data_IF_386095653982
#
_entry.id   IF_386095653982
#
_cell.length_a   1.000
_cell.length_b   1.000
_cell.length_c   1.000
_cell.angle_alpha   90.00
_cell.angle_beta   90.00
_cell.angle_gamma   90.00
#
_symmetry.space_group_name_H-M   'P 1'
#
loop_
_entity.id
_entity.type
_entity.pdbx_description
1 polymer ?
#
# COMPACT_ATOMS: atom_id res chain seq x y z
N UNK A 1 -21.46 -12.96 -12.63
CA UNK A 1 -21.92 -11.54 -13.58
C UNK A 1 -20.50 -11.69 -14.66
N UNK A 2 -20.64 -10.87 -15.44
CA UNK A 2 -19.62 -10.33 -16.12
C UNK A 2 -19.04 -8.98 -15.28
N UNK A 3 -19.62 -8.15 -14.85
CA UNK A 3 -19.18 -7.01 -13.70
C UNK A 3 -18.21 -7.30 -12.48
N UNK A 4 -18.69 -8.65 -12.14
CA UNK A 4 -17.75 -8.96 -11.06
C UNK A 4 -16.26 -9.81 -11.85
N UNK A 5 -16.46 -10.21 -12.60
CA UNK A 5 -15.24 -11.04 -13.56
C UNK A 5 -14.47 -10.23 -13.96
N UNK A 6 -14.97 -8.73 -14.43
CA UNK A 6 -14.07 -7.65 -14.62
C UNK A 6 -13.62 -6.88 -13.94
N UNK A 7 -14.17 -6.44 -12.81
CA UNK A 7 -13.51 -5.91 -11.58
C UNK A 7 -12.63 -7.17 -11.14
N UNK A 8 -12.88 -8.71 -10.99
CA UNK A 8 -11.62 -9.48 -10.58
C UNK A 8 -10.08 -9.42 -11.39
N UNK A 9 -10.36 -9.07 -12.87
CA UNK A 9 -9.47 -8.98 -13.51
C UNK A 9 -8.20 -7.50 -13.35
N UNK A 10 -9.09 -6.50 -13.05
CA UNK A 10 -8.77 -5.24 -12.30
C UNK A 10 -8.25 -5.01 -11.04
N UNK A 11 -8.45 -5.99 -10.25
CA UNK A 11 -7.89 -5.93 -9.11
C UNK A 11 -7.26 -7.28 -8.60
N UNK A 12 -6.70 -7.04 -7.94
CA UNK A 12 -5.89 -8.42 -7.07
C UNK A 12 -6.34 -8.20 -5.40
N UNK A 13 -6.91 -9.41 -5.13
CA UNK A 13 -7.59 -9.36 -4.10
C UNK A 13 -6.38 -9.84 -2.96
N UNK A 14 -6.32 -9.94 -1.65
CA UNK A 14 -5.69 -10.54 -0.88
C UNK A 14 -6.07 -10.73 0.13
N UNK A 15 -5.63 -11.39 1.23
CA UNK A 15 -6.50 -11.52 2.50
C UNK A 15 -7.04 -9.91 3.44
N UNK A 16 -5.87 -9.18 3.00
CA UNK A 16 -5.85 -7.77 4.20
C UNK A 16 -7.04 -6.63 2.79
N UNK A 17 -7.12 -7.14 1.79
CA UNK A 17 -8.11 -6.15 0.67
C UNK A 17 -7.94 -6.46 -0.56
N UNK A 18 -7.46 -5.43 -1.44
CA UNK A 18 -7.39 -5.81 -2.80
C UNK A 18 -6.62 -4.22 -3.17
N UNK A 19 -5.70 -4.71 -4.59
CA UNK A 19 -5.12 -3.45 -5.38
C UNK A 19 -5.30 -3.72 -6.38
N UNK A 20 -4.88 -2.40 -7.08
CA UNK A 20 -4.61 -2.05 -8.42
C UNK A 20 -3.93 -1.53 -8.97
N UNK A 21 -2.81 -1.50 -10.23
CA UNK A 21 -2.29 -0.58 -10.81
C UNK A 21 -3.30 0.25 -11.65
N UNK A 22 -2.86 1.64 -11.33
CA UNK A 22 -3.42 2.70 -12.70
C UNK A 22 -2.27 3.22 -13.25
N UNK A 23 -1.42 3.12 -12.82
CA UNK A 23 -0.49 3.49 -14.37
C UNK A 23 1.31 2.52 -14.18
N UNK A 24 1.72 1.87 -15.02
CA UNK A 24 3.06 1.37 -14.90
C UNK A 24 4.10 2.14 -15.59
N UNK A 25 4.99 2.75 -15.19
CA UNK A 25 6.40 2.83 -16.18
C UNK A 25 7.41 2.51 -15.67
N UNK A 26 8.65 2.09 -15.78
CA UNK A 26 9.45 1.14 -15.23
C UNK A 26 9.79 1.82 -14.02
N UNK A 27 9.68 3.20 -13.95
CA UNK A 27 10.96 3.77 -12.80
C UNK A 27 9.81 4.37 -12.12
N UNK A 28 8.54 4.20 -12.46
CA UNK A 28 7.48 4.95 -11.99
C UNK A 28 6.01 4.06 -12.17
N UNK A 29 5.57 3.86 -11.42
CA UNK A 29 4.24 2.82 -10.27
C UNK A 29 3.30 3.76 -9.83
N UNK A 30 1.80 3.49 -10.29
CA UNK A 30 1.09 4.14 -9.23
C UNK A 30 0.00 2.82 -9.00
N UNK A 31 -0.48 2.71 -7.89
CA UNK A 31 -1.25 2.00 -7.60
C UNK A 31 -2.50 2.33 -6.10
N UNK A 32 -3.66 1.77 -6.62
CA UNK A 32 -4.59 2.09 -5.52
C UNK A 32 -4.72 0.66 -4.52
N UNK A 33 -4.06 1.02 -3.16
CA UNK A 33 -4.60 -0.18 -2.01
C UNK A 33 -5.78 0.46 -1.41
N UNK A 34 -6.88 -1.14 -1.27
CA UNK A 34 -7.46 -0.37 -0.25
C UNK A 34 -7.68 -1.82 0.63
N UNK A 35 -7.35 -1.44 2.00
CA UNK A 35 -7.50 -2.04 3.46
C UNK A 35 -8.40 -2.13 3.85
N UNK A 36 -9.37 -3.26 4.18
CA UNK A 36 -10.43 -3.78 4.67
C UNK A 36 -10.30 -3.48 6.16
N UNK A 37 -11.38 -3.32 6.75
CA UNK A 37 -11.05 -3.08 8.48
C UNK A 37 -10.92 -4.55 9.07
N UNK A 38 -9.84 -4.20 10.07
CA UNK A 38 -9.20 -5.28 10.93
C UNK A 38 -7.66 -5.44 10.45
N UNK A 39 -7.21 -4.66 8.98
CA UNK A 39 -6.99 -6.04 8.23
C UNK A 39 -5.28 -5.01 8.15
N UNK A 40 -4.36 -6.41 7.62
CA UNK A 40 -3.09 -5.38 7.72
C UNK A 40 -2.06 -6.30 6.67
N UNK A 41 -1.40 -4.71 5.65
CA UNK A 41 -0.73 -5.19 5.59
C UNK A 41 0.70 -6.27 5.88
N UNK A 42 1.38 -7.00 5.11
CA UNK A 42 2.70 -7.57 5.82
C UNK A 42 3.53 -6.38 6.13
N UNK A 43 4.41 -6.61 7.35
CA UNK A 43 5.91 -5.87 7.32
C UNK A 43 6.92 -5.76 6.25
N UNK A 44 7.09 -5.24 5.59
CA UNK A 44 7.96 -5.14 4.05
C UNK A 44 8.82 -4.29 3.98
N UNK A 45 9.86 -4.25 3.14
CA UNK A 45 10.57 -3.27 2.73
C UNK A 45 11.08 -3.57 0.93
N UNK A 46 11.88 -2.31 0.61
CA UNK A 46 11.83 -2.09 -1.08
C UNK A 46 13.26 -1.79 -1.24
N UNK A 47 13.90 -2.21 -1.94
CA UNK A 47 15.40 -2.03 -2.02
C UNK A 47 15.55 -0.83 -3.08
N UNK A 48 14.90 -0.74 -4.32
CA UNK A 48 14.66 -0.12 -5.52
C UNK A 48 13.81 0.96 -5.64
N UNK A 49 13.12 1.14 -4.59
CA UNK A 49 12.11 1.91 -4.78
C UNK A 49 11.74 2.99 -3.41
N UNK A 50 11.27 4.06 -3.63
CA UNK A 50 10.54 4.73 -2.62
C UNK A 50 8.87 5.07 -2.99
N UNK A 51 8.03 5.28 -1.66
CA UNK A 51 6.69 4.66 -2.06
C UNK A 51 6.37 6.01 -1.31
N UNK A 52 4.98 6.72 -1.76
CA UNK A 52 4.22 7.64 -1.42
C UNK A 52 3.05 7.31 -1.35
N UNK A 53 2.49 7.24 0.16
CA UNK A 53 0.78 7.08 0.52
C UNK A 53 0.37 7.85 0.47
N UNK A 54 -0.68 8.30 -0.24
CA UNK A 54 -1.70 9.68 -0.05
C UNK A 54 -3.15 8.86 0.45
N UNK A 55 -3.37 8.90 1.60
CA UNK A 55 -4.74 8.21 2.07
C UNK A 55 -6.09 9.32 1.23
N UNK A 56 -6.63 8.51 0.32
CA UNK A 56 -7.86 9.59 0.12
C UNK A 56 -9.17 9.29 0.40
N UNK A 57 -9.09 8.26 1.05
CA UNK A 57 -10.87 8.09 1.87
C UNK A 57 -10.39 6.81 3.54
N UNK A 58 -11.20 7.41 4.14
CA UNK A 58 -10.86 6.18 5.97
C UNK A 58 -9.34 6.65 6.51
N UNK A 59 -9.41 6.14 7.15
CA UNK A 59 -8.18 5.82 7.99
C UNK A 59 -7.37 4.84 7.95
N UNK A 60 -6.13 5.05 8.40
CA UNK A 60 -5.25 3.64 8.57
C UNK A 60 -3.78 4.46 9.64
N UNK A 61 -3.32 3.42 9.76
CA UNK A 61 -2.02 3.83 10.97
C UNK A 61 -0.77 2.72 10.22
N UNK A 62 0.17 3.25 10.08
CA UNK A 62 1.26 3.23 9.47
C UNK A 62 2.35 2.88 10.77
N UNK A 63 2.75 1.94 10.44
CA UNK A 63 4.01 1.53 11.81
C UNK A 63 5.50 1.28 10.51
N UNK A 64 6.55 2.13 11.82
CA UNK A 64 7.64 2.17 10.98
C UNK A 64 9.00 1.19 11.50
N UNK A 65 9.70 0.40 11.30
CA UNK A 65 10.21 -0.44 12.03
C UNK A 65 10.86 -0.16 13.16
N UNK A 66 12.29 0.70 13.05
CA UNK A 66 13.46 0.85 13.89
C UNK A 66 13.01 1.80 14.69
N UNK A 67 11.64 2.39 15.04
CA UNK A 67 11.43 2.98 16.38
C UNK A 67 10.37 2.43 17.14
N UNK A 68 9.85 1.53 16.08
CA UNK A 68 8.43 1.28 16.34
C UNK A 68 7.02 2.50 16.43
N UNK A 69 7.49 3.47 15.57
CA UNK A 69 6.78 4.58 15.31
C UNK A 69 5.85 4.02 14.77
N UNK A 70 4.62 4.65 15.25
CA UNK A 70 3.24 4.47 14.54
C UNK A 70 2.67 5.75 14.00
N UNK A 71 2.03 6.18 12.67
CA UNK A 71 1.52 7.23 12.28
C UNK A 71 -0.12 7.25 12.33
N UNK A 72 -1.02 7.96 12.57
CA UNK A 72 -2.31 7.47 12.10
C UNK A 72 -2.12 8.60 10.72
N UNK A 73 -2.64 8.15 9.68
CA UNK A 73 -3.18 8.75 8.27
C UNK A 73 -4.13 8.73 8.03
N UNK A 74 -4.86 9.60 7.93
CA UNK A 74 -6.31 10.27 7.65
C UNK A 74 -6.39 10.85 6.24
N UNK A 75 -7.67 10.98 5.50
CA UNK A 75 -8.11 11.22 4.52
C UNK A 75 -7.09 12.90 4.22
N UNK A 76 -6.68 12.66 3.31
CA UNK A 76 -5.68 13.98 2.80
C UNK A 76 -4.12 13.98 2.85
N UNK A 77 -4.32 13.05 4.36
CA UNK A 77 -2.27 12.84 4.25
C UNK A 77 -1.59 12.03 3.70
N UNK A 78 -0.39 12.29 3.42
CA UNK A 78 0.33 11.79 2.55
C UNK A 78 1.86 11.47 3.54
N UNK A 79 2.37 10.53 3.03
CA UNK A 79 3.31 9.97 3.79
C UNK A 79 4.26 9.17 3.07
N UNK A 80 5.68 9.39 3.10
CA UNK A 80 6.75 9.09 2.28
C UNK A 80 7.61 8.08 2.83
N UNK A 81 7.62 6.59 2.44
CA UNK A 81 8.35 5.26 2.66
C UNK A 81 9.70 5.23 2.01
N UNK A 82 10.98 5.52 2.60
CA UNK A 82 12.31 5.73 1.68
C UNK A 82 12.29 4.68 1.37
N UNK A 83 13.30 4.23 0.52
CA UNK A 83 13.95 2.79 0.39
C UNK A 83 14.37 2.23 1.46
N UNK A 84 14.70 0.69 1.93
CA UNK A 84 14.87 -0.53 2.33
C UNK A 84 14.36 0.45 3.69
N UNK A 85 13.04 1.10 4.04
CA UNK A 85 12.52 1.03 5.11
C UNK A 85 11.10 -0.04 5.98
N UNK A 86 11.25 -0.60 6.45
CA UNK A 86 10.42 -1.47 7.17
C UNK A 86 9.44 -0.87 7.32
N UNK A 87 7.98 -1.22 6.55
CA UNK A 87 6.89 -0.95 6.88
C UNK A 87 5.47 -1.46 6.82
N UNK A 88 4.43 -1.02 7.36
CA UNK A 88 3.09 -1.84 7.43
C UNK A 88 1.94 -0.84 7.31
N UNK A 89 1.04 -0.81 6.64
CA UNK A 89 -0.06 -0.60 7.13
C UNK A 89 -1.41 -1.06 7.89
N UNK A 90 -2.01 -0.94 8.74
CA UNK A 90 -3.05 -1.48 9.36
C UNK A 90 -4.48 -0.64 9.86
N UNK A 91 -5.50 -1.60 9.23
CA UNK A 91 -6.70 -0.78 9.59
C UNK A 91 -7.47 -0.84 11.16
N UNK A 92 -7.51 -0.30 11.84
CA UNK A 92 -8.30 -0.71 13.25
C UNK A 92 -9.88 0.04 13.18
N UNK A 93 -10.59 0.53 12.23
CA UNK A 93 -11.72 1.33 12.38
C UNK A 93 -12.27 0.10 11.34
N UNK A 94 -13.07 0.76 11.45
CA UNK A 94 -14.62 0.08 10.75
C UNK A 94 -14.84 0.59 9.31
N UNK A 95 -14.17 1.14 8.68
CA UNK A 95 -14.22 1.46 7.12
C UNK A 95 -13.27 1.20 6.43
N UNK A 96 -13.48 0.55 5.21
CA UNK A 96 -12.03 0.86 4.30
C UNK A 96 -11.28 1.80 4.09
N UNK A 97 -9.70 1.48 3.98
CA UNK A 97 -8.79 2.83 3.75
C UNK A 97 -8.62 2.66 2.21
N UNK A 98 -8.22 3.71 2.05
CA UNK A 98 -7.93 3.76 0.36
C UNK A 98 -6.85 4.88 0.47
N UNK A 99 -5.70 3.97 -0.48
CA UNK A 99 -4.52 4.54 -0.58
C UNK A 99 -3.99 4.80 -2.11
N UNK A 100 -3.34 5.59 -2.57
CA UNK A 100 -2.80 5.82 -3.80
C UNK A 100 -1.36 5.83 -3.48
N UNK A 101 -0.61 4.69 -4.06
CA UNK A 101 0.27 4.68 -3.94
C UNK A 101 1.28 4.73 -4.88
N UNK A 102 2.41 5.54 -4.84
CA UNK A 102 3.27 6.25 -6.29
C UNK A 102 4.59 5.40 -5.44
N UNK A 103 5.11 4.64 -6.24
CA UNK A 103 6.23 3.64 -6.19
C UNK A 103 7.47 4.69 -7.61
N UNK A 104 8.57 5.31 -6.90
CA UNK A 104 9.39 5.87 -7.66
C UNK A 104 11.00 5.22 -7.28
N UNK A 105 11.60 5.39 -8.63
CA UNK A 105 12.94 4.67 -8.46
C UNK A 105 13.82 3.76 -9.29
N UNK A 106 14.53 3.43 -9.05
CA UNK A 106 15.46 2.17 -10.01
C UNK A 106 14.74 1.35 -10.51
N UNK A 107 13.78 0.81 -10.15
CA UNK A 107 12.89 -0.10 -10.66
C UNK A 107 11.68 -0.19 -9.87
N UNK A 108 10.35 -0.50 -10.30
CA UNK A 108 9.37 -0.43 -9.55
C UNK A 108 8.41 -1.86 -10.14
N UNK A 109 9.17 -2.97 -9.23
CA UNK A 109 9.06 -4.20 -9.47
C UNK A 109 8.11 -4.54 -8.55
N UNK A 110 7.17 -6.13 -8.82
CA UNK A 110 6.85 -6.86 -7.68
C UNK A 110 7.39 -7.74 -6.58
N UNK A 111 8.60 -8.01 -7.55
CA UNK A 111 10.00 -8.66 -6.64
C UNK A 111 11.10 -7.83 -5.96
N UNK A 112 10.55 -6.25 -6.12
CA UNK A 112 11.30 -5.63 -5.32
C UNK A 112 10.82 -5.75 -3.59
N UNK A 113 10.45 -6.92 -3.00
CA UNK A 113 9.76 -6.85 -1.57
C UNK A 113 11.01 -8.22 -0.83
N UNK A 114 11.13 -7.62 0.55
CA UNK A 114 11.30 -8.46 1.80
C UNK A 114 10.39 -7.91 2.46
N UNK A 115 10.33 -9.34 3.33
CA UNK A 115 8.62 -9.63 4.42
C UNK A 115 9.22 -10.09 5.06
N UNK A 116 9.30 -9.98 6.77
CA UNK A 116 9.77 -10.29 8.38
C UNK A 116 9.14 -11.23 8.28
N UNK A 117 8.21 -12.11 7.72
CA UNK A 117 7.41 -13.68 7.84
C UNK A 117 7.25 -14.33 6.44
#
# INVERSE_FOLDING_TARGET
SWILEEWKTLNTVRDWGYWRVLDDKKTVKVKELVIMPGKSLSNQRHKFRNETWHVIKGECKIQFDDNNLTTTATTGDINIIPIMTWHRAYNDTDEPCHIIEIQSGETCTEEDIERTE
#
